data_IF_050650901129
#
_entry.id   IF_050650901129
#
_cell.length_a   1.000
_cell.length_b   1.000
_cell.length_c   1.000
_cell.angle_alpha   90.00
_cell.angle_beta   90.00
_cell.angle_gamma   90.00
#
_symmetry.space_group_name_H-M   'P 1'
#
loop_
_entity.id
_entity.type
_entity.pdbx_description
1 polymer ?
#
# COMPACT_ATOMS: atom_id res chain seq x y z
N UNK A 1 -14.74 1.14 35.82
CA UNK A 1 -13.58 0.61 35.02
C UNK A 1 -14.22 1.13 33.28
N UNK A 2 -13.71 2.14 32.89
CA UNK A 2 -14.29 2.23 31.76
C UNK A 2 -12.51 2.24 31.12
N UNK A 3 -13.10 1.13 30.53
CA UNK A 3 -11.99 1.01 29.25
C UNK A 3 -12.27 1.76 27.60
N UNK A 4 -12.03 2.86 27.53
CA UNK A 4 -12.18 3.62 26.38
C UNK A 4 -11.20 2.25 25.52
N UNK A 5 -12.17 2.07 24.79
CA UNK A 5 -12.01 1.51 23.41
C UNK A 5 -10.78 2.13 22.10
N UNK A 6 -9.46 2.52 22.46
CA UNK A 6 -8.81 3.56 21.72
C UNK A 6 -8.76 3.28 20.20
N UNK A 7 -9.20 2.31 19.84
CA UNK A 7 -9.39 1.67 18.31
C UNK A 7 -11.14 2.91 17.85
N UNK A 8 -10.91 3.90 17.86
CA UNK A 8 -11.55 4.47 16.79
C UNK A 8 -12.19 3.81 15.70
N UNK A 9 -13.15 3.03 15.57
CA UNK A 9 -13.59 2.56 14.28
C UNK A 9 -12.74 2.80 12.96
N UNK A 10 -11.89 2.51 12.55
CA UNK A 10 -11.39 2.78 11.63
C UNK A 10 -12.53 2.65 9.88
N UNK A 11 -12.68 4.05 9.42
CA UNK A 11 -13.63 4.05 8.44
C UNK A 11 -13.53 3.97 7.03
N UNK A 12 -13.75 3.57 5.89
CA UNK A 12 -13.50 3.88 4.66
C UNK A 12 -13.82 5.20 4.07
N UNK A 13 -13.32 5.50 3.32
CA UNK A 13 -13.85 7.28 2.42
C UNK A 13 -15.06 7.47 2.46
N UNK A 14 -16.11 6.71 2.84
CA UNK A 14 -17.65 7.35 2.72
C UNK A 14 -18.01 7.32 4.44
N UNK A 15 -17.13 7.06 4.89
CA UNK A 15 -17.30 7.19 6.69
C UNK A 15 -18.01 6.28 6.98
N UNK A 16 -18.01 5.06 6.29
CA UNK A 16 -18.44 3.30 6.76
C UNK A 16 -17.56 2.77 7.63
N UNK A 17 -17.66 2.49 8.42
CA UNK A 17 -16.59 1.64 9.36
C UNK A 17 -16.54 0.11 9.03
N UNK A 18 -15.08 -0.21 9.28
CA UNK A 18 -14.31 -1.54 8.80
C UNK A 18 -14.62 -2.14 10.00
N UNK A 19 -15.32 -3.16 9.81
CA UNK A 19 -15.65 -4.02 11.24
C UNK A 19 -15.02 -5.57 11.29
N UNK A 20 -14.49 -5.78 9.85
CA UNK A 20 -13.86 -7.27 9.92
C UNK A 20 -12.42 -7.13 9.77
N UNK A 21 -11.17 -7.58 9.36
CA UNK A 21 -10.26 -8.12 9.31
C UNK A 21 -10.14 -8.02 7.21
N UNK A 22 -11.39 -8.99 7.09
CA UNK A 22 -11.05 -8.84 5.55
C UNK A 22 -11.83 -7.20 5.20
N UNK A 23 -12.67 -6.30 5.40
CA UNK A 23 -12.94 -5.26 5.07
C UNK A 23 -11.67 -4.32 5.32
N UNK A 24 -11.11 -4.42 6.54
CA UNK A 24 -9.61 -4.04 6.39
C UNK A 24 -9.07 -4.07 5.28
N UNK A 25 -8.43 -5.52 5.12
CA UNK A 25 -7.72 -6.02 4.36
C UNK A 25 -8.27 -6.05 2.80
N UNK A 26 -9.59 -5.88 2.65
CA UNK A 26 -10.06 -5.00 0.94
C UNK A 26 -10.04 -3.15 1.26
N UNK A 27 -10.00 -2.71 1.91
CA UNK A 27 -9.84 -1.20 1.81
C UNK A 27 -8.30 -1.22 1.92
N UNK A 28 -7.58 -1.09 2.79
CA UNK A 28 -5.71 -0.92 2.45
C UNK A 28 -5.51 -1.78 1.18
N UNK A 29 -5.94 -2.75 0.70
CA UNK A 29 -5.58 -2.96 -0.56
C UNK A 29 -5.96 -2.40 -1.69
N UNK A 30 -7.17 -1.96 -1.66
CA UNK A 30 -7.41 -0.71 -2.58
C UNK A 30 -7.13 0.67 -2.88
N UNK A 31 -6.77 0.90 -1.50
CA UNK A 31 -6.21 2.26 -1.59
C UNK A 31 -4.41 2.16 -1.95
N UNK A 32 -4.06 1.45 -1.83
CA UNK A 32 -2.33 1.12 -2.20
C UNK A 32 -2.46 1.00 -3.80
N UNK A 33 -3.57 0.70 -4.04
CA UNK A 33 -3.76 0.32 -5.36
C UNK A 33 -4.02 1.88 -6.64
N UNK A 34 -4.93 2.14 -5.53
CA UNK A 34 -5.44 3.51 -6.44
C UNK A 34 -3.96 4.94 -6.63
N UNK A 35 -3.28 4.76 -5.23
CA UNK A 35 -2.55 5.21 -4.83
C UNK A 35 -1.01 5.34 -6.36
N UNK A 36 -0.60 3.76 -6.07
CA UNK A 36 -0.06 3.20 -6.93
C UNK A 36 -0.31 3.71 -8.73
N UNK A 37 -1.85 3.83 -8.89
CA UNK A 37 -1.76 3.46 -10.22
C UNK A 37 -2.21 5.02 -11.07
N UNK A 38 -2.45 6.07 -9.68
CA UNK A 38 -1.84 7.68 -9.80
C UNK A 38 -0.90 7.95 -10.27
N UNK A 39 0.28 7.32 -9.28
CA UNK A 39 1.83 7.54 -9.45
C UNK A 39 2.12 7.41 -10.97
N UNK A 40 1.60 6.01 -11.07
CA UNK A 40 1.98 5.54 -12.82
C UNK A 40 1.36 6.36 -13.85
N UNK A 41 0.45 7.04 -13.60
CA UNK A 41 -0.78 8.06 -14.59
C UNK A 41 0.19 9.42 -14.59
N UNK A 42 0.31 10.02 -13.52
CA UNK A 42 1.23 11.13 -13.76
C UNK A 42 2.67 11.46 -14.57
N UNK A 43 3.63 10.09 -13.69
CA UNK A 43 4.83 9.80 -14.56
C UNK A 43 4.68 9.78 -15.97
N UNK A 44 3.97 9.14 -16.07
CA UNK A 44 3.58 9.04 -17.49
C UNK A 44 3.25 9.92 -18.49
N UNK A 45 2.67 11.18 -17.51
CA UNK A 45 1.75 12.97 -18.35
C UNK A 45 3.11 13.37 -18.13
N UNK A 46 4.67 12.94 -17.63
CA UNK A 46 5.65 13.83 -17.39
C UNK A 46 5.47 14.53 -16.04
N UNK A 47 4.46 14.31 -15.09
CA UNK A 47 4.78 15.06 -13.61
C UNK A 47 5.55 14.16 -13.07
N UNK A 48 6.47 14.20 -12.93
CA UNK A 48 7.77 13.40 -12.01
C UNK A 48 7.87 13.69 -10.55
N UNK A 49 6.88 15.22 -9.97
CA UNK A 49 7.61 15.85 -9.18
C UNK A 49 7.00 14.96 -7.81
N UNK A 50 5.55 14.79 -8.50
CA UNK A 50 4.71 13.80 -6.95
C UNK A 50 5.07 12.20 -6.88
N UNK A 51 6.00 11.76 -7.88
CA UNK A 51 5.75 10.42 -7.49
C UNK A 51 6.24 10.00 -6.26
N UNK A 52 7.76 10.86 -5.68
CA UNK A 52 7.79 10.63 -3.78
C UNK A 52 6.50 10.75 -2.75
N UNK A 53 5.89 11.97 -3.10
CA UNK A 53 4.32 11.63 -2.57
C UNK A 53 3.90 10.19 -2.45
N UNK A 54 3.42 10.18 -3.64
CA UNK A 54 2.26 8.82 -3.66
C UNK A 54 3.41 7.52 -3.46
N UNK A 55 4.52 7.47 -3.24
CA UNK A 55 5.37 6.38 -2.65
C UNK A 55 5.36 6.46 -0.92
N UNK A 56 5.38 7.66 -0.50
CA UNK A 56 5.17 7.61 0.77
C UNK A 56 3.85 7.21 1.07
N UNK A 57 2.67 7.66 0.40
CA UNK A 57 1.26 7.59 0.66
C UNK A 57 0.78 5.97 0.75
N UNK A 58 1.45 5.34 -0.57
CA UNK A 58 1.00 3.65 -0.66
C UNK A 58 1.89 3.05 0.64
N UNK A 59 3.08 3.65 0.86
CA UNK A 59 3.77 2.73 2.03
C UNK A 59 3.24 2.29 3.36
N UNK A 60 1.95 3.91 3.33
CA UNK A 60 1.60 3.53 4.48
C UNK A 60 0.28 2.41 4.63
N UNK A 61 -0.53 2.40 3.53
CA UNK A 61 -1.79 1.02 3.58
C UNK A 61 -0.84 -0.06 3.20
N UNK A 62 0.31 -0.28 2.35
CA UNK A 62 0.67 -1.56 2.20
C UNK A 62 1.41 -2.42 4.09
N UNK A 63 2.11 -1.09 4.92
CA UNK A 63 2.57 -2.13 6.12
C UNK A 63 1.40 -2.00 7.13
N UNK A 64 -0.06 -1.65 6.66
CA UNK A 64 -1.07 -1.64 7.14
C UNK A 64 -1.39 -3.36 6.63
N UNK A 65 -1.29 -3.49 5.49
CA UNK A 65 -1.98 -4.50 4.98
C UNK A 65 -0.87 -5.80 5.31
N UNK A 66 0.21 -5.75 5.90
CA UNK A 66 1.50 -6.23 6.39
C UNK A 66 1.27 -6.54 7.32
N UNK A 67 0.57 -6.26 7.93
CA UNK A 67 0.07 -6.46 9.37
C UNK A 67 -1.21 -7.18 9.72
N UNK A 68 -1.93 -6.81 9.12
CA UNK A 68 -3.22 -7.81 8.65
C UNK A 68 -2.79 -9.41 8.53
N UNK A 69 -1.81 -9.00 7.33
CA UNK A 69 -1.44 -10.63 6.57
C UNK A 69 -0.49 -11.30 7.95
N UNK A 70 -0.22 -10.57 8.90
CA UNK A 70 0.89 -11.18 9.72
C UNK A 70 -0.41 -11.28 10.76
N UNK A 71 -0.97 -11.02 11.88
CA UNK A 71 -2.13 -10.63 12.80
C UNK A 71 -3.31 -10.73 12.30
N UNK A 72 -3.98 -10.51 11.48
CA UNK A 72 -5.14 -10.67 11.34
C UNK A 72 -6.07 -11.89 11.56
N UNK A 73 -7.16 -12.13 11.73
CA UNK A 73 -8.29 -13.30 11.67
C UNK A 73 -8.48 -13.48 10.51
N UNK A 74 -7.37 -13.63 9.47
CA UNK A 74 -8.24 -13.76 8.05
C UNK A 74 -8.16 -15.12 7.44
N UNK A 75 -9.60 -15.46 6.45
CA UNK A 75 -9.12 -16.53 5.99
C UNK A 75 -8.09 -17.36 5.62
N UNK A 76 -7.59 -18.42 5.18
CA UNK A 76 -6.56 -18.80 5.02
C UNK A 76 -6.17 -18.54 3.18
N UNK A 77 -6.99 -18.40 2.43
CA UNK A 77 -6.66 -18.40 1.10
C UNK A 77 -7.15 -17.25 0.80
N UNK A 78 -7.73 -15.88 1.85
CA UNK A 78 -7.41 -14.22 1.45
C UNK A 78 -6.00 -13.97 2.00
N UNK A 79 -5.49 -14.75 3.16
CA UNK A 79 -3.98 -14.27 3.63
C UNK A 79 -3.26 -14.31 2.67
N UNK A 80 -3.43 -15.67 1.54
CA UNK A 80 -2.64 -16.56 0.42
C UNK A 80 -2.72 -15.10 -0.78
N UNK A 81 -3.71 -14.81 -0.96
CA UNK A 81 -4.02 -13.72 -1.78
C UNK A 81 -3.40 -12.40 -1.73
N UNK A 82 -4.10 -11.90 -0.41
CA UNK A 82 -3.20 -10.79 0.16
C UNK A 82 -1.67 -10.21 0.10
N UNK A 83 -1.19 -11.83 0.66
CA UNK A 83 0.25 -11.99 0.26
C UNK A 83 1.09 -12.24 -0.78
N UNK A 84 0.56 -12.65 -1.86
CA UNK A 84 0.77 -12.57 -3.41
C UNK A 84 0.81 -11.27 -4.48
N UNK A 85 -0.58 -10.35 -3.62
CA UNK A 85 -0.50 -8.73 -4.26
C UNK A 85 0.39 -8.29 -3.32
N UNK A 86 0.71 -8.55 -2.02
CA UNK A 86 1.43 -7.44 -1.42
C UNK A 86 2.45 -7.55 -2.66
N UNK A 87 3.17 -8.32 -2.40
CA UNK A 87 4.50 -8.96 -3.28
C UNK A 87 4.60 -8.08 -4.68
N UNK A 88 3.38 -8.40 -5.47
CA UNK A 88 3.33 -7.70 -6.09
C UNK A 88 3.44 -6.17 -6.38
N UNK A 89 2.89 -5.39 -5.25
CA UNK A 89 3.06 -3.78 -5.11
C UNK A 89 4.53 -3.33 -4.51
N UNK A 90 5.22 -4.54 -3.67
CA UNK A 90 6.02 -3.79 -3.21
C UNK A 90 7.59 -3.77 -4.22
N UNK A 91 7.27 -5.14 -5.67
CA UNK A 91 7.80 -4.44 -6.99
C UNK A 91 7.87 -3.60 -7.61
N UNK A 92 6.52 -3.15 -8.09
CA UNK A 92 6.29 -1.95 -8.34
C UNK A 92 6.66 -0.55 -7.30
N UNK A 93 6.53 -0.80 -6.32
CA UNK A 93 7.52 0.50 -4.94
C UNK A 93 8.71 0.34 -5.39
N UNK A 94 9.52 -0.44 -5.40
CA UNK A 94 11.34 -0.69 -5.71
C UNK A 94 11.47 0.08 -7.24
N UNK A 95 10.53 -0.68 -8.39
CA UNK A 95 10.64 0.31 -9.68
C UNK A 95 10.06 2.20 -9.50
N UNK A 96 9.42 2.19 -8.64
CA UNK A 96 9.21 3.75 -8.71
C UNK A 96 10.36 4.37 -7.53
N UNK A 97 10.65 3.70 -6.38
CA UNK A 97 12.07 4.30 -5.84
C UNK A 97 12.93 4.40 -6.77
N UNK A 98 13.14 3.43 -7.42
CA UNK A 98 14.60 3.48 -9.18
C UNK A 98 14.41 4.60 -9.82
N UNK A 99 13.38 4.54 -10.42
CA UNK A 99 12.63 5.64 -11.05
C UNK A 99 12.89 7.25 -10.26
N UNK A 100 12.82 7.58 -9.06
CA UNK A 100 12.69 8.62 -8.39
C UNK A 100 14.16 9.25 -8.00
N UNK A 101 15.13 7.86 -7.91
CA UNK A 101 16.39 8.20 -7.91
C UNK A 101 17.43 8.19 -8.92
N UNK A 102 16.71 8.73 -9.95
CA UNK A 102 17.64 8.68 -11.07
C UNK A 102 18.05 7.67 -12.12
N UNK A 103 17.81 6.25 -11.87
CA UNK A 103 17.92 5.31 -12.62
C UNK A 103 19.62 5.06 -13.10
N UNK A 104 20.91 5.63 -11.90
CA UNK A 104 21.83 4.98 -12.31
C UNK A 104 21.81 3.28 -11.90
N UNK A 105 21.96 2.25 -12.77
CA UNK A 105 22.98 1.32 -12.72
C UNK A 105 24.40 2.27 -12.69
N UNK A 106 25.64 2.41 -12.15
CA UNK A 106 26.67 2.75 -11.87
C UNK A 106 27.25 1.05 -13.70
N UNK A 107 27.49 2.08 -14.55
CA UNK A 107 28.24 0.68 -15.79
C UNK A 107 29.09 -0.04 -14.60
N UNK A 108 29.34 -1.31 -14.94
CA UNK A 108 30.42 -1.64 -14.56
C UNK A 108 31.67 -1.53 -14.82
N UNK A 109 32.32 -0.89 -13.66
CA UNK A 109 33.62 -0.36 -13.96
C UNK A 109 34.92 -0.90 -14.82
N UNK A 110 35.42 -0.75 -15.56
CA UNK A 110 35.92 -1.60 -17.07
C UNK A 110 37.43 -2.11 -15.96
#
# INVERSE_FOLDING_TARGET
>A
MHTHSLLKSITDEKGQPLYTDEALVDHLGQRSYQIVMTAIRETREGRRGSMGRHYRQALVYLNGLDWMIRNGKLDPKLREEATQGMGTFIKVLAEMHFLMNGGKENPPTP
#
